data_IF_301829848780
#
_entry.id   IF_301829848780
#
_cell.length_a   1.000
_cell.length_b   1.000
_cell.length_c   1.000
_cell.angle_alpha   90.00
_cell.angle_beta   90.00
_cell.angle_gamma   90.00
#
_symmetry.space_group_name_H-M   'P 1'
#
loop_
_entity.id
_entity.type
_entity.pdbx_description
1 polymer ?
#
# COMPACT_ATOMS: atom_id res chain seq x y z
N UNK A 1 -69.40 -39.04 -42.07
CA UNK A 1 -69.04 -39.83 -42.24
C UNK A 1 -68.44 -40.53 -40.65
N UNK A 2 -68.74 -40.78 -39.73
CA UNK A 2 -68.73 -41.75 -39.36
C UNK A 2 -67.83 -42.65 -38.00
N UNK A 3 -68.23 -42.95 -37.40
CA UNK A 3 -68.84 -43.20 -36.15
C UNK A 3 -67.87 -43.60 -34.91
N UNK A 4 -68.26 -43.42 -33.80
CA UNK A 4 -68.57 -44.14 -32.64
C UNK A 4 -67.77 -44.82 -31.97
N UNK A 5 -67.34 -45.74 -31.23
CA UNK A 5 -68.06 -45.44 -30.34
C UNK A 5 -67.02 -45.62 -28.46
N UNK A 6 -67.80 -44.63 -27.23
CA UNK A 6 -67.91 -45.30 -26.03
C UNK A 6 -67.73 -46.23 -25.61
N UNK A 7 -66.61 -46.88 -24.13
CA UNK A 7 -67.40 -47.47 -23.67
C UNK A 7 -66.78 -47.21 -22.09
N UNK A 8 -67.56 -47.13 -21.37
CA UNK A 8 -67.78 -47.20 -19.99
C UNK A 8 -67.70 -48.29 -18.81
N UNK A 9 -66.76 -48.53 -18.09
CA UNK A 9 -66.98 -49.64 -17.23
C UNK A 9 -66.33 -48.62 -16.07
N UNK A 10 -66.31 -48.61 -15.29
CA UNK A 10 -67.29 -49.24 -12.99
C UNK A 10 -65.54 -49.54 -12.33
N UNK A 11 -65.67 -48.65 -11.80
CA UNK A 11 -65.74 -48.65 -10.27
C UNK A 11 -64.90 -50.21 -9.57
N UNK A 12 -63.89 -50.16 -8.48
CA UNK A 12 -63.68 -50.76 -7.20
C UNK A 12 -62.51 -49.85 -6.38
N UNK A 13 -63.32 -49.66 -5.21
CA UNK A 13 -62.83 -48.90 -4.09
C UNK A 13 -61.75 -49.39 -3.50
N UNK A 14 -60.89 -48.51 -2.66
CA UNK A 14 -59.87 -48.58 -1.78
C UNK A 14 -58.32 -49.25 -1.94
N UNK A 15 -57.71 -48.26 -1.83
CA UNK A 15 -56.20 -48.12 -1.60
C UNK A 15 -56.23 -46.65 -0.40
N UNK A 16 -55.57 -46.60 0.23
CA UNK A 16 -55.19 -45.99 1.55
C UNK A 16 -54.02 -45.08 0.76
N UNK A 17 -54.43 -43.69 1.48
CA UNK A 17 -53.56 -42.77 1.56
C UNK A 17 -51.91 -42.89 2.13
N UNK A 18 -51.24 -43.61 1.15
CA UNK A 18 -49.93 -43.14 1.55
C UNK A 18 -48.92 -41.84 1.19
N UNK A 19 -49.30 -41.22 2.44
CA UNK A 19 -47.93 -39.82 2.31
C UNK A 19 -47.26 -40.22 1.95
N UNK A 20 -46.56 -39.41 1.04
CA UNK A 20 -44.95 -39.26 0.53
C UNK A 20 -44.06 -38.85 1.67
N UNK A 21 -43.68 -40.25 2.42
CA UNK A 21 -42.30 -39.93 2.99
C UNK A 21 -41.77 -38.69 2.84
N UNK A 22 -41.31 -37.52 3.28
CA UNK A 22 -40.39 -36.42 3.37
C UNK A 22 -38.94 -37.05 3.13
N UNK A 23 -39.24 -37.24 1.93
CA UNK A 23 -37.52 -37.05 1.85
C UNK A 23 -36.92 -35.84 1.98
N UNK A 24 -36.28 -36.01 3.24
CA UNK A 24 -35.29 -34.80 3.81
C UNK A 24 -34.81 -34.69 2.32
N UNK A 25 -34.62 -33.94 1.86
CA UNK A 25 -32.95 -33.47 0.32
C UNK A 25 -31.62 -33.71 1.66
N UNK A 26 -30.88 -33.89 1.46
CA UNK A 26 -29.65 -33.86 2.76
C UNK A 26 -29.88 -32.37 2.54
N UNK A 27 -29.42 -31.44 3.36
CA UNK A 27 -28.91 -29.83 3.00
C UNK A 27 -27.66 -30.09 2.36
N UNK A 28 -27.31 -29.53 1.23
CA UNK A 28 -26.67 -29.87 0.75
C UNK A 28 -25.81 -28.08 1.67
N UNK A 29 -24.71 -28.15 2.56
CA UNK A 29 -24.22 -27.16 3.23
C UNK A 29 -23.73 -25.92 1.99
N UNK A 30 -24.78 -25.20 2.43
CA UNK A 30 -24.74 -23.82 1.46
C UNK A 30 -23.35 -23.04 0.91
N UNK A 31 -23.06 -23.24 -0.06
CA UNK A 31 -21.34 -23.35 -0.15
C UNK A 31 -21.35 -21.34 0.01
N UNK A 32 -21.89 -20.98 0.54
CA UNK A 32 -21.86 -19.41 0.14
C UNK A 32 -21.19 -18.95 1.86
N UNK A 33 -21.20 -19.59 3.16
CA UNK A 33 -20.90 -19.38 4.17
C UNK A 33 -19.03 -20.48 4.28
N UNK A 34 -17.83 -19.77 4.12
CA UNK A 34 -16.94 -20.19 4.27
C UNK A 34 -16.84 -20.48 5.92
N UNK A 35 -16.66 -21.49 6.54
CA UNK A 35 -16.48 -21.34 7.94
C UNK A 35 -15.36 -19.96 8.07
N UNK A 36 -15.88 -19.51 9.42
CA UNK A 36 -14.43 -18.84 9.63
C UNK A 36 -12.98 -18.89 9.71
N UNK A 37 -13.05 -19.75 10.46
CA UNK A 37 -11.89 -21.17 10.41
C UNK A 37 -11.14 -20.94 9.37
N UNK A 38 -11.50 -21.14 7.85
CA UNK A 38 -12.18 -21.38 6.23
C UNK A 38 -11.05 -19.94 5.89
N UNK A 39 -11.60 -18.87 6.26
CA UNK A 39 -11.09 -17.33 5.77
C UNK A 39 -9.57 -16.72 6.72
N UNK A 40 -9.62 -17.39 7.82
CA UNK A 40 -8.67 -17.53 8.64
C UNK A 40 -7.05 -18.21 7.78
N UNK A 41 -7.34 -19.10 7.12
CA UNK A 41 -6.27 -20.08 6.91
C UNK A 41 -5.91 -19.46 5.70
N UNK A 42 -7.02 -19.10 4.50
CA UNK A 42 -6.48 -18.42 3.22
C UNK A 42 -5.88 -16.95 4.07
N UNK A 43 -6.35 -16.01 4.79
CA UNK A 43 -5.62 -15.49 4.81
C UNK A 43 -4.21 -15.46 5.69
N UNK A 44 -3.67 -16.50 6.00
CA UNK A 44 -2.21 -16.86 6.41
C UNK A 44 -1.58 -17.33 5.10
N UNK A 45 -1.91 -17.80 4.29
CA UNK A 45 -1.61 -17.99 2.91
C UNK A 45 -1.35 -16.35 1.92
N UNK A 46 -1.94 -15.82 2.20
CA UNK A 46 -1.78 -14.14 1.35
C UNK A 46 -0.55 -13.30 2.32
N UNK A 47 -0.64 -13.71 3.73
CA UNK A 47 0.36 -12.83 4.44
C UNK A 47 1.92 -13.81 4.33
N UNK A 48 1.77 -14.86 3.97
CA UNK A 48 3.39 -15.84 3.80
C UNK A 48 3.11 -15.41 2.60
N UNK A 49 2.82 -15.12 1.29
CA UNK A 49 3.25 -14.76 0.05
C UNK A 49 3.85 -13.52 -0.05
N UNK A 50 2.86 -12.30 0.70
CA UNK A 50 3.31 -11.54 0.92
C UNK A 50 4.81 -10.95 1.59
N UNK A 51 5.32 -11.37 2.74
CA UNK A 51 6.15 -11.58 3.18
C UNK A 51 7.28 -12.13 2.42
N UNK A 52 7.20 -13.46 1.74
CA UNK A 52 8.07 -13.89 1.08
C UNK A 52 8.14 -12.59 -0.19
N UNK A 53 7.47 -12.14 -0.67
CA UNK A 53 7.42 -11.39 -1.50
C UNK A 53 8.62 -9.84 -1.15
N UNK A 54 8.46 -9.83 -0.08
CA UNK A 54 9.10 -8.39 1.17
C UNK A 54 10.71 -9.15 1.48
N UNK A 55 10.86 -10.13 1.14
CA UNK A 55 12.22 -10.95 1.58
C UNK A 55 12.99 -10.71 0.31
N UNK A 56 11.88 -11.00 -0.83
CA UNK A 56 12.90 -11.44 -2.02
C UNK A 56 13.49 -9.91 -2.48
N UNK A 57 12.49 -9.09 -2.48
CA UNK A 57 12.70 -7.57 -2.94
C UNK A 57 14.09 -7.13 -1.94
N UNK A 58 14.07 -7.16 -0.57
CA UNK A 58 15.08 -7.26 0.75
C UNK A 58 16.71 -7.41 -0.54
N UNK A 59 16.53 -8.98 -0.20
CA UNK A 59 18.09 -9.49 -0.98
C UNK A 59 18.07 -8.71 -2.15
N UNK A 60 17.67 -8.39 -3.52
CA UNK A 60 17.32 -7.72 -4.22
C UNK A 60 17.72 -6.27 -4.46
N UNK A 61 17.79 -5.76 -2.85
CA UNK A 61 18.07 -4.68 -2.85
C UNK A 61 19.65 -4.37 -1.81
N UNK A 62 19.86 -5.71 -1.65
CA UNK A 62 21.05 -6.42 -0.82
C UNK A 62 21.73 -6.29 -1.78
N UNK A 63 21.79 -6.98 -2.65
CA UNK A 63 22.19 -7.35 -3.95
C UNK A 63 22.86 -6.29 -4.72
N UNK A 64 22.14 -5.40 -4.74
CA UNK A 64 21.95 -4.07 -5.63
C UNK A 64 22.91 -2.76 -4.74
N UNK A 65 23.65 -2.70 -3.77
CA UNK A 65 24.23 -2.17 -2.68
C UNK A 65 24.63 -0.71 -3.59
N UNK A 66 25.48 -0.85 -4.45
CA UNK A 66 26.09 0.72 -5.02
C UNK A 66 24.58 1.49 -5.54
N UNK A 67 24.00 1.05 -6.28
CA UNK A 67 22.78 1.65 -6.46
C UNK A 67 21.93 2.17 -5.42
N UNK A 68 21.88 1.24 -4.46
CA UNK A 68 20.70 1.79 -3.32
C UNK A 68 21.61 2.73 -2.72
N UNK A 69 22.52 2.64 -2.18
CA UNK A 69 23.65 3.58 -1.48
C UNK A 69 24.12 4.91 -2.09
N UNK A 70 24.78 4.23 -3.22
CA UNK A 70 25.69 5.28 -4.13
C UNK A 70 24.47 6.53 -4.53
N UNK A 71 23.14 6.17 -5.14
CA UNK A 71 22.30 7.06 -6.08
C UNK A 71 21.08 7.19 -4.86
N UNK A 72 20.47 6.71 -4.17
CA UNK A 72 19.02 5.99 -3.82
C UNK A 72 19.50 6.95 -2.08
N UNK A 73 20.32 6.44 -1.39
CA UNK A 73 20.44 6.86 0.01
C UNK A 73 21.28 8.30 0.20
N UNK A 74 22.61 8.47 -0.67
CA UNK A 74 22.87 9.26 -0.74
C UNK A 74 22.88 10.60 -1.93
N UNK A 75 22.03 9.94 -3.12
CA UNK A 75 21.18 10.96 -3.50
C UNK A 75 21.28 12.50 -3.12
N UNK A 76 20.43 12.35 -1.88
CA UNK A 76 19.93 13.86 -1.30
C UNK A 76 20.93 14.59 -0.90
N UNK A 77 21.96 14.13 -0.66
CA UNK A 77 23.44 14.78 0.30
C UNK A 77 24.50 15.43 -1.00
N UNK A 78 24.04 15.20 -2.14
CA UNK A 78 24.94 15.89 -3.45
C UNK A 78 24.22 17.07 -3.97
N UNK A 79 24.85 17.75 -4.13
CA UNK A 79 24.71 18.88 -4.80
C UNK A 79 23.88 18.76 -6.00
N UNK A 80 24.84 17.56 -7.07
CA UNK A 80 24.43 17.83 -8.59
C UNK A 80 22.84 17.03 -8.17
N UNK A 81 21.99 16.32 -7.33
CA UNK A 81 21.11 16.07 -7.23
C UNK A 81 19.89 16.70 -7.85
N UNK A 82 19.13 16.10 -8.69
CA UNK A 82 18.39 16.70 -10.10
C UNK A 82 17.17 17.89 -9.17
N UNK A 83 16.93 17.46 -7.74
CA UNK A 83 15.52 18.67 -7.26
C UNK A 83 16.84 19.61 -7.50
N UNK A 84 17.51 19.62 -6.63
CA UNK A 84 18.63 21.21 -6.11
C UNK A 84 18.68 21.69 -7.49
N UNK A 85 19.36 21.33 -8.83
CA UNK A 85 19.35 21.29 -9.78
C UNK A 85 18.38 21.97 -10.51
N UNK A 86 16.86 21.46 -10.17
CA UNK A 86 15.49 22.25 -10.71
C UNK A 86 15.46 23.16 -10.20
N UNK A 87 15.34 23.69 -8.35
CA UNK A 87 15.59 24.67 -7.69
C UNK A 87 15.98 25.85 -8.24
N UNK A 88 17.39 25.78 -8.50
CA UNK A 88 18.62 26.52 -9.00
C UNK A 88 17.75 27.14 -10.58
N UNK A 89 17.42 26.24 -11.66
CA UNK A 89 17.00 26.46 -12.41
C UNK A 89 15.73 27.50 -12.44
N UNK A 90 14.69 27.31 -11.25
CA UNK A 90 13.45 27.95 -10.63
C UNK A 90 14.08 29.37 -10.45
N UNK A 91 15.24 29.45 -9.73
CA UNK A 91 15.54 30.62 -8.97
C UNK A 91 15.61 31.37 -10.30
N UNK A 92 16.93 31.34 -11.00
CA UNK A 92 17.55 31.92 -11.88
C UNK A 92 15.99 32.91 -12.73
N UNK A 93 15.12 31.99 -12.74
CA UNK A 93 13.92 32.32 -13.39
C UNK A 93 12.97 33.52 -12.56
N UNK A 94 12.86 33.46 -11.34
CA UNK A 94 13.07 34.45 -10.44
C UNK A 94 13.73 35.40 -10.05
N UNK A 95 14.96 35.72 -10.83
CA UNK A 95 15.73 36.60 -10.08
C UNK A 95 16.32 36.18 -8.46
N UNK A 96 16.67 35.23 -8.39
CA UNK A 96 16.64 34.87 -7.02
C UNK A 96 17.86 33.72 -6.46
N UNK A 97 19.39 34.25 -6.76
CA UNK A 97 20.17 32.99 -5.70
C UNK A 97 20.06 31.78 -4.90
N UNK A 98 19.12 32.55 -3.95
CA UNK A 98 19.10 31.70 -2.76
C UNK A 98 18.28 30.16 -2.93
N UNK A 99 17.98 29.85 -4.32
CA UNK A 99 17.38 28.91 -4.34
C UNK A 99 18.83 27.43 -4.93
N UNK A 100 20.02 28.20 -5.17
CA UNK A 100 21.38 28.00 -5.61
C UNK A 100 21.49 27.03 -4.81
N UNK A 101 22.44 25.63 -4.37
CA UNK A 101 22.87 25.16 -3.70
C UNK A 101 24.06 24.50 -3.64
N UNK A 102 25.44 25.17 -4.09
CA UNK A 102 26.82 25.20 -4.28
C UNK A 102 27.51 24.04 -3.54
N UNK A 103 26.99 24.17 -1.71
CA UNK A 103 28.13 23.34 -1.26
C UNK A 103 26.82 22.64 -0.33
N UNK A 104 26.69 21.51 0.36
CA UNK A 104 25.91 20.96 1.30
C UNK A 104 26.43 21.83 3.01
N UNK A 105 25.56 22.08 3.62
CA UNK A 105 26.86 22.56 5.23
C UNK A 105 26.75 21.92 6.22
N UNK A 106 26.77 20.81 6.03
CA UNK A 106 26.95 19.44 6.84
C UNK A 106 27.89 18.43 6.39
N UNK A 107 28.17 17.55 6.92
CA UNK A 107 29.05 16.30 7.08
C UNK A 107 28.48 14.75 7.66
N UNK A 108 28.06 13.98 7.14
CA UNK A 108 27.57 12.77 7.49
C UNK A 108 28.67 11.98 8.30
N UNK A 109 29.16 11.31 8.93
CA UNK A 109 29.59 10.27 10.23
C UNK A 109 29.07 9.03 10.52
N UNK A 110 29.73 8.12 10.29
CA UNK A 110 29.64 7.09 11.31
C UNK A 110 30.00 7.42 12.55
N UNK A 111 29.35 7.19 13.88
CA UNK A 111 29.52 7.70 15.01
C UNK A 111 29.43 5.90 15.97
N UNK A 112 28.78 5.45 15.34
CA UNK A 112 28.38 4.40 15.94
C UNK A 112 29.15 2.52 15.14
N UNK A 113 29.94 1.96 15.64
CA UNK A 113 30.18 1.58 14.91
C UNK A 113 30.02 0.03 14.19
N UNK A 114 28.62 -0.14 14.75
CA UNK A 114 27.53 -1.28 13.77
C UNK A 114 26.63 0.10 12.81
N UNK A 115 26.82 1.47 13.06
CA UNK A 115 26.09 2.03 12.51
C UNK A 115 25.64 1.92 11.18
N UNK A 116 26.89 1.56 10.62
CA UNK A 116 27.18 1.48 8.73
C UNK A 116 26.13 -0.02 8.13
N UNK A 117 26.71 -1.01 8.96
CA UNK A 117 25.84 -2.17 9.06
C UNK A 117 24.13 -1.87 8.88
N UNK A 118 23.57 -1.53 10.12
CA UNK A 118 22.33 -1.20 10.85
C UNK A 118 22.00 -0.60 9.87
N UNK A 119 22.10 0.40 9.45
CA UNK A 119 21.72 1.07 8.31
C UNK A 119 21.57 0.43 6.45
N UNK A 120 22.36 -0.11 6.20
CA UNK A 120 22.44 -0.62 5.12
C UNK A 120 21.13 -2.46 5.08
N UNK A 121 20.86 -2.63 6.44
CA UNK A 121 19.81 -3.93 6.42
C UNK A 121 18.63 -3.04 6.41
N UNK A 122 18.15 -2.22 7.63
CA UNK A 122 17.62 -1.29 7.57
C UNK A 122 16.49 -0.59 5.81
N UNK A 123 17.49 0.42 5.68
CA UNK A 123 17.39 0.67 3.87
C UNK A 123 17.15 -0.40 3.16
N UNK A 124 17.78 -1.48 2.99
CA UNK A 124 17.24 -2.53 2.33
C UNK A 124 16.06 -3.39 2.64
N UNK A 125 15.49 -3.44 3.95
CA UNK A 125 14.04 -3.49 4.48
C UNK A 125 13.22 -2.46 3.77
N UNK A 126 13.33 -1.40 4.23
CA UNK A 126 12.55 -0.58 3.63
C UNK A 126 12.21 -0.15 1.97
N UNK A 127 13.48 -0.40 1.32
CA UNK A 127 13.22 -0.55 -0.06
C UNK A 127 12.10 -1.84 -0.50
N UNK A 128 12.90 -2.86 0.17
CA UNK A 128 12.00 -4.23 -0.05
C UNK A 128 10.11 -4.32 0.33
N UNK A 129 9.68 -3.38 1.09
CA UNK A 129 8.80 -2.64 1.68
C UNK A 129 7.93 -1.88 0.34
N UNK A 130 8.99 -0.86 0.12
CA UNK A 130 8.07 0.05 -1.19
C UNK A 130 7.84 -0.79 -2.51
N UNK A 131 8.94 -1.10 -2.75
CA UNK A 131 9.00 -2.19 -3.86
C UNK A 131 7.56 -3.58 -3.92
N UNK A 132 7.65 -4.19 -2.87
CA UNK A 132 6.65 -4.78 -2.86
C UNK A 132 5.42 -4.42 -2.53
N UNK A 133 5.19 -3.43 -1.88
CA UNK A 133 3.55 -2.41 -1.91
C UNK A 133 2.53 -2.42 -3.15
N UNK A 134 2.86 -2.94 -4.42
CA UNK A 134 1.97 -3.40 -5.01
C UNK A 134 1.54 -4.76 -5.38
N UNK A 135 2.39 -5.26 -5.15
CA UNK A 135 2.15 -6.91 -4.58
C UNK A 135 1.50 -7.31 -3.75
N UNK A 136 1.69 -6.80 -2.63
CA UNK A 136 1.18 -7.20 -1.00
C UNK A 136 -0.17 -6.09 -1.08
N UNK A 137 -0.62 -5.20 -1.74
CA UNK A 137 -1.80 -4.61 -1.63
C UNK A 137 -2.58 -5.64 -2.61
N UNK A 138 -2.11 -6.16 -3.79
CA UNK A 138 -2.94 -6.56 -4.54
C UNK A 138 -3.16 -8.50 -3.64
N UNK A 139 -2.73 -9.16 -3.02
CA UNK A 139 -2.63 -10.14 -2.13
C UNK A 139 -3.63 -9.72 -1.40
N UNK A 140 -3.78 -8.30 -0.40
CA UNK A 140 -4.58 -8.24 0.67
C UNK A 140 -6.20 -7.76 -0.33
N UNK A 141 -6.25 -7.42 -1.23
CA UNK A 141 -7.11 -6.78 -1.81
C UNK A 141 -7.48 -8.01 -2.04
N UNK A 142 -7.24 -9.02 -2.87
CA UNK A 142 -7.62 -10.54 -3.25
C UNK A 142 -8.23 -11.44 -1.95
N UNK A 143 -7.85 -11.21 -0.68
CA UNK A 143 -8.51 -11.59 0.22
C UNK A 143 -10.27 -10.87 0.62
N UNK A 144 -9.83 -9.60 0.19
CA UNK A 144 -11.31 -8.68 0.69
C UNK A 144 -11.90 -8.93 -0.24
N UNK A 145 -12.18 -8.95 -1.91
CA UNK A 145 -12.74 -8.97 -2.72
C UNK A 145 -13.22 -9.71 -3.12
N UNK A 146 -13.76 -11.07 -2.66
CA UNK A 146 -14.84 -11.90 -2.27
C UNK A 146 -15.69 -11.53 -1.34
N UNK A 147 -15.32 -10.44 -0.56
CA UNK A 147 -16.46 -9.94 0.44
C UNK A 147 -17.92 -8.94 -0.07
N UNK A 148 -17.28 -8.32 -1.13
CA UNK A 148 -17.85 -6.98 -1.91
C UNK A 148 -18.54 -7.91 -3.01
N UNK A 149 -19.97 -7.00 -2.85
CA UNK A 149 -20.80 -7.24 -4.09
C UNK A 149 -20.66 -7.41 -4.98
N UNK A 150 -20.92 -8.06 -6.11
CA UNK A 150 -20.79 -8.30 -7.89
C UNK A 150 -20.60 -7.25 -8.55
N UNK A 151 -21.14 -5.89 -8.08
CA UNK A 151 -21.66 -4.98 -9.20
C UNK A 151 -19.90 -4.24 -8.26
N UNK A 152 -19.38 -4.60 -7.87
CA UNK A 152 -18.37 -3.71 -6.96
C UNK A 152 -16.83 -4.58 -7.69
N UNK A 153 -17.28 -5.54 -7.83
CA UNK A 153 -15.69 -6.65 -8.87
C UNK A 153 -15.12 -6.13 -9.60
N UNK A 154 -15.90 -5.09 -11.02
CA UNK A 154 -15.12 -4.75 -11.67
C UNK A 154 -14.90 -3.62 -11.82
N UNK A 155 -15.00 -2.83 -10.67
CA UNK A 155 -14.18 -1.91 -9.96
C UNK A 155 -12.98 -1.74 -9.20
N UNK A 156 -12.69 -3.41 -9.07
CA UNK A 156 -11.89 -3.57 -7.95
C UNK A 156 -10.60 -3.97 -8.46
N UNK A 157 -10.26 -3.96 -9.72
CA UNK A 157 -9.21 -4.33 -10.61
C UNK A 157 -8.75 -2.79 -10.96
N UNK A 158 -9.25 -2.10 -10.72
CA UNK A 158 -8.60 -0.60 -10.66
C UNK A 158 -8.27 0.10 -9.58
N UNK A 159 -8.87 -0.47 -8.47
CA UNK A 159 -8.42 0.21 -7.07
C UNK A 159 -6.88 -0.64 -6.99
N UNK A 160 -6.39 -1.77 -6.96
CA UNK A 160 -5.38 -1.37 -7.08
C UNK A 160 -4.36 -1.05 -7.90
N UNK A 161 -4.67 -1.16 -9.12
CA UNK A 161 -4.00 0.24 -10.01
C UNK A 161 -4.01 1.46 -9.62
N UNK A 162 -4.53 1.86 -8.85
CA UNK A 162 -4.77 3.53 -8.40
C UNK A 162 -4.00 3.55 -6.85
N UNK A 163 -4.22 2.32 -5.83
CA UNK A 163 -3.47 2.59 -5.36
C UNK A 163 -2.00 2.28 -5.21
N UNK A 164 -1.48 1.72 -6.00
CA UNK A 164 -0.15 1.43 -6.24
C UNK A 164 0.24 2.31 -7.25
N UNK A 165 -0.45 3.29 -7.58
CA UNK A 165 0.30 4.00 -8.71
C UNK A 165 0.57 5.49 -7.32
N UNK A 166 -0.97 5.65 -6.64
CA UNK A 166 -0.91 6.69 -5.93
C UNK A 166 0.23 6.42 -5.25
N UNK A 167 0.48 5.51 -4.33
CA UNK A 167 1.45 4.72 -3.10
C UNK A 167 2.97 5.74 -4.28
N UNK A 168 3.09 5.01 -5.53
CA UNK A 168 4.55 5.51 -6.06
C UNK A 168 4.46 6.91 -6.56
N UNK A 169 3.71 7.62 -6.53
CA UNK A 169 3.86 9.16 -6.57
C UNK A 169 3.90 9.81 -5.38
N UNK A 170 2.91 9.09 -4.12
CA UNK A 170 3.56 9.67 -2.83
C UNK A 170 5.08 9.36 -2.19
N UNK A 171 5.79 7.98 -2.69
CA UNK A 171 7.04 7.74 -2.68
C UNK A 171 8.15 8.71 -3.30
N UNK A 172 8.06 9.15 -4.69
CA UNK A 172 8.51 9.89 -5.25
C UNK A 172 8.80 11.58 -5.14
N UNK A 173 7.15 11.97 -4.63
CA UNK A 173 7.22 13.06 -3.62
C UNK A 173 7.89 13.36 -2.61
N UNK A 174 7.92 12.32 -1.74
CA UNK A 174 8.76 11.99 -0.50
C UNK A 174 10.00 12.18 -0.65
N UNK A 175 10.28 11.43 -1.60
CA UNK A 175 12.13 11.16 -2.50
C UNK A 175 12.50 12.30 -3.12
N UNK A 176 11.94 12.64 -3.97
CA UNK A 176 12.69 13.67 -5.16
C UNK A 176 12.20 15.28 -4.31
N UNK A 177 11.11 15.64 -3.47
CA UNK A 177 10.73 16.88 -2.92
C UNK A 177 10.46 17.35 -1.32
N UNK A 178 10.40 16.03 -0.55
CA UNK A 178 10.10 16.13 0.84
C UNK A 178 11.64 16.12 1.55
N UNK A 179 12.48 15.38 0.71
CA UNK A 179 13.61 14.46 1.36
C UNK A 179 14.86 15.19 0.91
N UNK A 180 14.81 15.78 -0.06
CA UNK A 180 16.23 16.95 -0.32
C UNK A 180 15.93 18.69 0.67
N UNK A 181 14.52 19.05 0.48
CA UNK A 181 14.30 19.85 1.39
C UNK A 181 14.61 19.86 2.78
N UNK A 182 14.23 18.50 3.51
CA UNK A 182 13.93 18.39 4.83
C UNK A 182 15.69 18.43 5.06
N UNK A 183 16.52 17.74 4.47
CA UNK A 183 18.15 17.77 4.15
C UNK A 183 18.97 19.36 4.48
N UNK A 184 18.46 19.42 3.16
CA UNK A 184 19.00 21.12 3.09
C UNK A 184 18.62 22.04 3.85
N UNK A 185 17.22 22.12 4.98
CA UNK A 185 16.61 22.86 5.79
C UNK A 185 17.45 22.28 7.32
N UNK A 186 17.45 21.01 7.57
CA UNK A 186 17.94 20.60 8.91
C UNK A 186 19.71 20.79 8.57
N UNK A 187 20.02 20.26 7.71
CA UNK A 187 21.43 20.48 7.74
C UNK A 187 22.06 21.99 7.88
N UNK A 188 21.35 22.34 6.98
CA UNK A 188 21.44 24.23 7.34
C UNK A 188 21.62 25.27 8.25
N UNK A 189 20.40 24.29 9.53
CA UNK A 189 19.69 25.05 10.73
C UNK A 189 21.06 24.82 11.56
N UNK A 190 21.34 26.41 12.01
CA UNK A 190 22.53 26.45 12.95
C UNK A 190 21.46 27.54 13.93
N UNK A 191 22.09 27.01 15.38
CA UNK A 191 21.29 28.49 16.52
C UNK A 191 22.69 29.00 16.69
N UNK A 192 23.59 28.79 16.24
CA UNK A 192 24.64 29.65 16.32
C UNK A 192 25.90 29.18 15.75
N UNK A 193 27.10 30.30 14.98
CA UNK A 193 27.42 29.76 14.14
C UNK A 193 28.80 29.13 14.51
N UNK A 194 28.78 29.07 16.02
CA UNK A 194 29.65 28.26 16.54
C UNK A 194 29.59 26.70 16.42
N UNK A 195 28.78 26.15 16.35
CA UNK A 195 28.17 25.39 15.94
C UNK A 195 28.36 24.23 14.73
N UNK A 196 29.47 23.46 14.74
CA UNK A 196 29.35 22.78 13.48
C UNK A 196 28.13 21.45 13.15
N UNK A 197 27.61 21.36 12.32
CA UNK A 197 26.60 20.45 12.36
C UNK A 197 27.00 19.01 10.87
N UNK A 198 27.23 17.92 11.87
CA UNK A 198 27.72 16.80 11.97
C UNK A 198 26.48 15.67 12.47
N UNK A 199 26.18 14.91 10.90
CA UNK A 199 25.26 14.49 11.28
C UNK A 199 25.59 12.57 11.61
N UNK A 200 24.80 11.92 12.32
CA UNK A 200 24.98 10.59 12.31
C UNK A 200 24.31 10.10 11.20
N UNK A 201 24.98 8.59 10.65
CA UNK A 201 24.50 8.66 9.22
C UNK A 201 23.23 7.89 9.37
N UNK A 202 23.06 7.17 10.85
CA UNK A 202 21.77 6.56 11.59
C UNK A 202 20.53 7.30 11.67
N UNK A 203 20.77 8.82 11.62
CA UNK A 203 19.41 9.19 11.64
C UNK A 203 19.45 10.22 10.49
N UNK A 204 20.45 10.10 9.66
CA UNK A 204 20.19 10.79 8.29
C UNK A 204 19.37 9.77 7.30
N UNK A 205 19.73 8.32 7.49
CA UNK A 205 19.28 7.26 7.00
C UNK A 205 17.45 7.09 7.52
N UNK A 206 17.32 6.85 9.21
CA UNK A 206 16.07 6.80 9.64
C UNK A 206 14.81 7.79 8.59
N UNK A 207 15.96 9.09 8.90
CA UNK A 207 15.02 10.74 8.83
C UNK A 207 14.14 10.04 7.39
N UNK A 208 15.39 10.18 6.25
CA UNK A 208 14.80 9.63 4.51
C UNK A 208 13.72 8.99 4.51
N UNK A 209 14.56 7.81 5.20
CA UNK A 209 13.47 6.61 5.11
C UNK A 209 12.15 6.37 5.52
N UNK A 210 12.02 7.41 6.69
CA UNK A 210 10.44 7.55 7.63
C UNK A 210 9.41 9.20 6.55
N UNK A 211 10.33 9.31 5.89
CA UNK A 211 9.42 10.94 5.34
C UNK A 211 9.42 10.05 4.17
N UNK A 212 9.99 9.55 3.62
CA UNK A 212 9.41 8.79 2.17
C UNK A 212 8.53 7.89 2.27
N UNK A 213 8.42 7.19 3.28
CA UNK A 213 7.61 5.85 3.72
C UNK A 213 6.07 6.65 3.90
N UNK A 214 6.57 7.51 5.11
CA UNK A 214 5.48 8.24 5.91
C UNK A 214 4.46 8.89 3.88
N UNK A 215 4.87 9.98 3.40
CA UNK A 215 4.67 10.28 2.25
C UNK A 215 3.87 9.23 1.46
N UNK A 216 4.72 8.31 1.27
CA UNK A 216 3.77 7.21 0.50
C UNK A 216 2.38 6.51 0.81
N UNK A 217 2.28 6.33 2.27
CA UNK A 217 1.60 5.83 3.54
C UNK A 217 0.13 7.11 3.18
N UNK A 218 0.98 8.47 3.56
CA UNK A 218 -0.33 9.95 3.57
C UNK A 218 -0.93 9.94 2.06
N UNK A 219 -0.58 9.31 1.39
CA UNK A 219 -0.90 9.45 -0.35
C UNK A 219 -1.58 8.51 -0.58
N UNK A 220 -2.14 7.43 0.33
CA UNK A 220 -3.13 6.39 0.63
C UNK A 220 -4.49 7.09 1.46
N UNK A 221 -4.37 7.92 1.78
CA UNK A 221 -5.24 8.31 2.56
C UNK A 221 -6.56 8.78 1.82
N UNK A 222 -6.55 9.18 0.79
CA UNK A 222 -7.65 10.02 0.01
C UNK A 222 -8.66 8.35 -0.31
N UNK A 223 -7.99 7.51 -0.62
CA UNK A 223 -8.93 6.08 -1.03
C UNK A 223 -8.87 5.62 0.10
N UNK A 224 -7.93 5.40 1.26
CA UNK A 224 -8.62 4.92 2.69
C UNK A 224 -10.27 5.28 3.26
N UNK A 225 -10.45 6.63 3.08
CA UNK A 225 -11.65 7.45 3.21
C UNK A 225 -12.53 7.04 1.85
N UNK A 226 -11.87 7.05 1.27
CA UNK A 226 -12.97 6.18 -0.32
C UNK A 226 -13.93 5.01 0.26
N UNK A 227 -12.84 4.19 1.02
CA UNK A 227 -13.54 2.96 1.05
C UNK A 227 -14.61 3.18 2.07
N UNK A 228 -14.03 3.54 3.53
CA UNK A 228 -14.50 3.90 4.61
C UNK A 228 -16.08 4.38 4.26
N UNK A 229 -16.05 5.34 3.91
CA UNK A 229 -17.27 6.10 3.17
C UNK A 229 -18.29 5.20 2.64
N UNK A 230 -17.42 3.97 1.49
CA UNK A 230 -18.26 3.61 0.93
C UNK A 230 -18.75 2.55 1.51
N UNK A 231 -18.26 1.78 2.46
CA UNK A 231 -18.59 1.25 3.60
C UNK A 231 -19.93 1.43 4.19
N UNK A 232 -19.46 2.80 4.64
CA UNK A 232 -21.29 3.34 5.19
C UNK A 232 -20.47 3.57 6.91
N UNK A 233 -19.10 3.39 6.73
CA UNK A 233 -18.43 3.50 8.68
C UNK A 233 -18.16 4.79 9.05
N UNK A 234 -17.86 5.57 7.91
CA UNK A 234 -17.17 6.99 8.10
C UNK A 234 -18.92 7.71 7.05
N UNK A 235 -19.89 8.59 7.72
CA UNK A 235 -20.83 9.50 7.04
C UNK A 235 -20.04 11.12 6.60
N UNK A 236 -20.51 11.45 5.67
CA UNK A 236 -19.68 12.96 5.21
C UNK A 236 -19.98 14.04 6.44
N UNK A 237 -20.96 13.78 6.92
CA UNK A 237 -20.69 14.92 8.43
C UNK A 237 -19.91 14.36 9.05
N UNK A 238 -19.33 13.53 9.61
CA UNK A 238 -18.09 12.71 10.39
C UNK A 238 -17.18 13.66 9.67
N UNK A 239 -16.97 13.52 8.81
CA UNK A 239 -15.58 14.42 7.83
C UNK A 239 -15.83 15.79 8.02
N UNK A 240 -17.02 16.36 7.85
CA UNK A 240 -17.16 18.33 8.17
C UNK A 240 -16.34 18.16 8.96
N UNK A 241 -16.58 17.46 10.46
CA UNK A 241 -16.92 18.04 11.93
C UNK A 241 -15.32 17.69 11.86
N UNK A 242 -14.66 17.02 11.57
CA UNK A 242 -13.32 16.39 11.75
C UNK A 242 -12.17 17.46 10.65
N UNK A 243 -12.78 18.27 9.61
CA UNK A 243 -11.68 19.03 9.19
C UNK A 243 -12.37 20.62 9.41
N UNK A 244 -12.97 20.71 10.39
CA UNK A 244 -13.25 22.60 10.73
C UNK A 244 -12.87 21.87 12.04
N UNK A 245 -11.94 21.21 12.95
CA UNK A 245 -11.10 21.32 13.91
C UNK A 245 -9.49 21.46 13.50
#
# INVERSE_FOLDING_TARGET
MENKDNKIEKNGPGQENGFPKDQKRPIEPDERSMSFLDHLEELRWHIIRSLGAIVVFTVAALLARDFVWGTLILGPTKPDFWTYQMFCKLGLLLNSDYFCIDEMPFIIQSRQMTGQMTMYLTSAVVIGIICTFPYAFWEIWRFVSPGLYDNERQLSRGAVFFVSLLFAMGVLFGYYIIAPVSVNFLGGFQVDSSIMNEFDITSYVSTITTLVLACGLLFQLPIVVYFLTKAGLVTPEFLKTAADI
#
